data_IF_074993221240
#
_entry.id   IF_074993221240
#
_cell.length_a   1.000
_cell.length_b   1.000
_cell.length_c   1.000
_cell.angle_alpha   90.00
_cell.angle_beta   90.00
_cell.angle_gamma   90.00
#
_symmetry.space_group_name_H-M   'P 1'
#
loop_
_entity.id
_entity.type
_entity.pdbx_description
1 polymer ?
#
# COMPACT_ATOMS: atom_id res chain seq x y z
N UNK A 1 12.17 1.14 -8.83
CA UNK A 1 10.91 1.33 -8.09
C UNK A 1 11.13 0.55 -6.93
N UNK A 2 11.46 0.43 -5.87
CA UNK A 2 11.78 0.51 -4.76
C UNK A 2 11.76 1.47 -3.18
N UNK A 3 10.95 1.32 -2.46
CA UNK A 3 11.17 2.58 -1.40
C UNK A 3 10.29 1.93 -0.25
N UNK A 4 10.64 2.93 1.18
CA UNK A 4 10.06 2.66 2.13
C UNK A 4 9.36 3.83 2.80
N UNK A 5 8.77 4.52 2.84
CA UNK A 5 7.93 5.41 3.09
C UNK A 5 6.40 5.41 2.94
N UNK A 6 5.55 6.98 3.57
CA UNK A 6 4.50 6.93 3.71
C UNK A 6 3.75 7.24 2.88
N UNK A 7 2.82 6.13 2.29
CA UNK A 7 1.94 6.05 0.93
C UNK A 7 0.45 7.11 1.20
N UNK A 8 -0.16 7.08 0.36
CA UNK A 8 -1.75 7.46 0.62
C UNK A 8 -2.94 6.91 -0.38
N UNK A 9 -3.97 7.11 0.07
CA UNK A 9 -4.65 6.50 -0.93
C UNK A 9 -5.11 7.25 -1.86
N UNK A 10 -5.68 6.57 -3.78
CA UNK A 10 -6.51 7.67 -4.68
C UNK A 10 -7.67 6.67 -5.00
N UNK A 11 -8.85 7.58 -4.81
CA UNK A 11 -10.00 7.05 -5.02
C UNK A 11 -10.41 6.98 -7.13
N UNK A 12 -9.29 6.08 -7.55
CA UNK A 12 -9.69 5.52 -9.40
C UNK A 12 -11.11 5.13 -9.54
N UNK A 13 -11.78 4.48 -8.31
CA UNK A 13 -12.69 3.93 -8.43
C UNK A 13 -13.94 5.49 -8.93
N UNK A 14 -14.14 6.58 -8.63
CA UNK A 14 -14.91 7.33 -8.43
C UNK A 14 -14.42 8.35 -9.91
N UNK A 15 -13.59 8.05 -10.45
CA UNK A 15 -12.83 8.16 -11.88
C UNK A 15 -14.53 7.95 -13.38
N UNK A 16 -15.11 7.21 -12.53
CA UNK A 16 -16.71 6.56 -13.60
C UNK A 16 -16.06 6.92 -15.41
N UNK A 17 -16.66 7.43 -15.66
CA UNK A 17 -16.33 7.32 -17.00
C UNK A 17 -15.36 7.96 -17.80
N UNK A 18 -14.46 9.15 -16.74
CA UNK A 18 -13.25 9.42 -17.04
C UNK A 18 -12.11 8.39 -17.25
N UNK A 19 -12.12 7.36 -16.85
CA UNK A 19 -11.19 5.91 -17.05
C UNK A 19 -11.35 5.63 -18.78
N UNK A 20 -12.74 5.56 -19.11
CA UNK A 20 -11.88 5.40 -20.69
C UNK A 20 -11.36 6.45 -21.68
N UNK A 21 -11.27 7.78 -21.15
CA UNK A 21 -10.89 9.00 -21.40
C UNK A 21 -9.38 9.53 -21.06
N UNK A 22 -9.04 9.27 -20.05
CA UNK A 22 -8.18 9.24 -19.16
C UNK A 22 -7.02 8.01 -19.36
N UNK A 23 -5.94 7.60 -19.99
CA UNK A 23 -5.28 7.29 -19.67
C UNK A 23 -4.18 7.39 -18.70
N UNK A 24 -3.77 6.54 -17.60
CA UNK A 24 -2.81 7.06 -17.12
C UNK A 24 -1.42 7.00 -17.78
N UNK A 25 -0.40 7.24 -16.89
CA UNK A 25 0.81 8.20 -17.44
C UNK A 25 1.62 6.99 -18.03
N UNK A 26 1.25 5.72 -17.96
CA UNK A 26 1.64 4.42 -18.90
C UNK A 26 0.87 4.05 -19.99
N UNK A 27 0.06 5.04 -20.32
CA UNK A 27 -1.26 4.39 -21.33
C UNK A 27 -1.69 3.44 -21.11
N UNK A 28 -1.69 2.47 -20.21
CA UNK A 28 -3.04 1.66 -20.19
C UNK A 28 -4.12 1.72 -20.03
N UNK A 29 -5.55 1.53 -20.80
CA UNK A 29 -6.35 1.60 -20.79
C UNK A 29 -7.09 1.60 -19.06
N UNK A 30 -7.66 2.05 -18.45
CA UNK A 30 -8.51 1.68 -17.06
C UNK A 30 -9.25 0.89 -17.06
N UNK A 31 -10.24 0.67 -18.55
CA UNK A 31 -11.00 -0.32 -19.19
C UNK A 31 -10.51 -1.85 -19.05
N UNK A 32 -8.90 -1.64 -19.23
CA UNK A 32 -8.16 -3.28 -18.76
C UNK A 32 -7.65 -3.59 -17.80
N UNK A 33 -7.97 -3.01 -16.80
CA UNK A 33 -7.59 -2.81 -15.82
C UNK A 33 -8.25 -3.35 -14.49
N UNK A 34 -7.87 -3.99 -13.64
CA UNK A 34 -8.66 -3.87 -12.17
C UNK A 34 -7.96 -2.71 -11.05
N UNK A 35 -8.59 -1.71 -11.72
CA UNK A 35 -8.40 -0.24 -10.87
C UNK A 35 -8.19 -0.52 -9.42
N UNK A 36 -9.17 -1.65 -8.66
CA UNK A 36 -9.06 -1.79 -6.75
C UNK A 36 -7.62 -2.37 -6.84
N UNK A 37 -6.65 -2.54 -7.51
CA UNK A 37 -5.24 -2.98 -7.38
C UNK A 37 -4.20 -2.13 -7.84
N UNK A 38 -4.63 -1.61 -8.40
CA UNK A 38 -3.29 -0.40 -9.47
C UNK A 38 -2.94 0.85 -8.58
N UNK A 39 -1.78 1.41 -8.86
CA UNK A 39 -0.98 2.36 -8.23
C UNK A 39 -0.34 4.04 -9.06
N UNK A 40 0.04 4.42 -8.71
CA UNK A 40 0.68 5.85 -8.99
C UNK A 40 2.15 5.48 -7.85
N UNK A 41 3.29 5.78 -8.82
CA UNK A 41 4.39 5.43 -8.44
C UNK A 41 5.50 7.21 -8.38
N UNK A 42 6.01 7.20 -7.41
CA UNK A 42 6.67 8.70 -7.45
C UNK A 42 7.67 8.55 -7.88
N UNK A 43 7.81 9.93 -9.14
CA UNK A 43 9.07 9.45 -10.24
C UNK A 43 9.58 8.55 -10.65
N UNK A 44 8.24 7.55 -11.30
CA UNK A 44 8.54 6.44 -11.96
C UNK A 44 9.04 6.46 -13.66
N UNK A 45 10.25 5.87 -13.85
CA UNK A 45 10.27 6.20 -15.09
C UNK A 45 9.44 5.41 -16.05
N UNK A 46 8.65 5.81 -16.81
CA UNK A 46 7.37 5.47 -17.37
C UNK A 46 8.06 5.18 -18.61
N UNK A 47 9.20 5.04 -19.50
CA UNK A 47 9.21 4.10 -20.68
C UNK A 47 9.99 2.80 -19.86
N UNK A 48 10.19 2.36 -18.87
CA UNK A 48 10.65 0.80 -18.03
C UNK A 48 10.07 0.25 -17.15
N UNK A 49 9.61 1.32 -16.30
CA UNK A 49 8.78 0.67 -14.94
C UNK A 49 7.23 0.75 -15.00
N UNK A 50 6.59 1.37 -16.52
CA UNK A 50 5.33 0.83 -16.64
C UNK A 50 4.89 -0.88 -16.56
N UNK A 51 3.80 -1.35 -15.77
CA UNK A 51 3.18 -2.31 -15.33
C UNK A 51 4.01 -3.31 -14.49
N UNK A 52 4.85 -2.71 -14.12
CA UNK A 52 5.40 -3.73 -12.99
C UNK A 52 4.90 -3.74 -12.04
N UNK A 53 4.70 -5.34 -11.38
CA UNK A 53 4.27 -5.65 -10.54
C UNK A 53 5.08 -5.20 -8.86
N UNK A 54 4.17 -4.60 -7.74
CA UNK A 54 4.88 -4.42 -6.42
C UNK A 54 4.22 -5.17 -5.80
N UNK A 55 4.93 -5.78 -4.79
CA UNK A 55 4.25 -6.20 -3.32
C UNK A 55 4.86 -5.01 -2.18
N UNK A 56 3.62 -4.89 -1.70
CA UNK A 56 3.47 -3.78 -0.93
C UNK A 56 2.97 -4.32 0.52
N UNK A 57 4.40 -4.19 1.39
CA UNK A 57 4.72 -4.81 2.89
C UNK A 57 3.92 -3.59 3.72
N UNK A 58 3.31 -3.92 5.28
CA UNK A 58 3.02 -2.82 6.12
C UNK A 58 3.43 -3.91 7.20
N UNK A 59 4.26 -3.39 8.63
CA UNK A 59 4.32 -3.99 9.78
C UNK A 59 3.16 -4.29 10.68
N UNK A 60 3.03 -4.96 11.99
CA UNK A 60 1.86 -5.20 12.53
C UNK A 60 1.60 -3.34 13.40
N UNK A 61 2.60 -2.88 13.80
CA UNK A 61 2.06 -1.41 14.19
C UNK A 61 1.07 -0.29 12.93
N UNK A 62 1.45 -0.59 12.00
CA UNK A 62 0.78 0.06 10.94
C UNK A 62 -1.09 -0.31 10.07
N UNK A 63 -1.42 -1.06 10.69
CA UNK A 63 -2.45 -1.86 10.37
C UNK A 63 -3.78 -2.10 11.76
N UNK A 64 -4.92 -2.08 11.32
CA UNK A 64 -5.78 -2.65 12.40
C UNK A 64 -6.23 -3.98 12.06
N UNK A 65 -5.79 -4.76 12.82
CA UNK A 65 -6.48 -6.18 12.26
C UNK A 65 -8.16 -6.26 12.43
N UNK A 66 -8.91 -7.07 12.06
CA UNK A 66 -10.56 -7.20 11.65
C UNK A 66 -10.51 -7.98 13.50
N UNK A 67 -11.34 -6.93 14.10
CA UNK A 67 -12.14 -7.54 15.08
C UNK A 67 -11.12 -6.67 16.37
N UNK A 68 -10.39 -6.06 16.78
CA UNK A 68 -9.20 -4.67 16.93
C UNK A 68 -10.27 -3.50 17.14
N UNK A 69 -11.20 -3.60 17.73
CA UNK A 69 -11.85 -2.18 18.11
C UNK A 69 -11.20 -1.39 19.04
N UNK A 70 -9.69 -0.57 17.98
CA UNK A 70 -9.38 0.19 18.97
C UNK A 70 -10.36 1.16 19.23
N UNK A 71 -10.46 1.81 20.47
CA UNK A 71 -12.01 2.36 20.76
C UNK A 71 -11.69 3.83 20.41
N UNK A 72 -12.16 3.91 19.22
CA UNK A 72 -11.99 4.64 18.41
C UNK A 72 -13.68 4.98 17.74
N UNK A 73 -14.83 5.39 18.32
CA UNK A 73 -16.36 5.18 18.34
C UNK A 73 -16.68 5.06 16.92
N UNK A 74 -16.75 3.47 16.72
CA UNK A 74 -17.17 2.66 15.71
C UNK A 74 -18.27 3.82 14.44
N UNK A 75 -17.69 4.09 13.87
CA UNK A 75 -18.25 4.35 12.63
C UNK A 75 -17.79 3.42 11.96
N UNK A 76 -18.76 1.87 11.99
CA UNK A 76 -19.02 1.48 11.22
C UNK A 76 -18.97 1.45 9.62
N UNK A 77 -18.50 1.65 8.72
CA UNK A 77 -19.18 1.93 7.38
C UNK A 77 -20.00 0.92 7.30
N UNK A 78 -21.38 1.53 7.40
CA UNK A 78 -22.76 0.90 7.04
C UNK A 78 -22.47 0.82 5.38
N UNK A 79 -22.03 0.02 4.91
CA UNK A 79 -22.94 0.02 3.78
C UNK A 79 -24.15 -0.41 3.64
N UNK A 80 -25.11 0.63 3.37
CA UNK A 80 -26.50 1.04 3.66
C UNK A 80 -26.76 1.72 4.32
N UNK A 81 -26.38 2.53 4.94
CA UNK A 81 -27.50 3.87 5.64
C UNK A 81 -28.84 4.29 4.91
N UNK A 82 -29.93 3.75 4.85
CA UNK A 82 -31.37 4.71 4.41
C UNK A 82 -31.26 5.75 5.68
N UNK A 83 -31.24 7.21 5.34
CA UNK A 83 -31.24 7.64 6.23
C UNK A 83 -32.70 7.99 6.70
N UNK A 84 -33.19 7.16 7.90
CA UNK A 84 -34.38 7.70 8.28
C UNK A 84 -34.14 8.25 9.69
N UNK A 85 -34.73 9.74 9.49
CA UNK A 85 -34.22 10.32 10.95
C UNK A 85 -35.44 10.11 11.95
N UNK A 86 -34.75 9.25 12.83
CA UNK A 86 -35.74 9.60 14.10
C UNK A 86 -34.58 9.56 15.39
N UNK A 87 -34.46 10.29 16.15
CA UNK A 87 -34.12 10.61 17.29
C UNK A 87 -33.19 9.82 18.18
N UNK A 88 -32.24 10.65 18.59
CA UNK A 88 -30.53 10.10 19.21
C UNK A 88 -31.36 9.73 20.75
N UNK A 89 -31.35 8.34 20.81
CA UNK A 89 -30.96 8.26 22.28
C UNK A 89 -29.60 7.60 22.26
N UNK A 90 -29.26 8.42 23.39
CA UNK A 90 -27.58 8.12 24.13
C UNK A 90 -27.50 6.62 24.47
N UNK A 91 -26.51 6.18 23.53
CA UNK A 91 -26.21 4.99 23.72
C UNK A 91 -25.20 4.73 25.14
N UNK A 92 -25.35 3.81 25.54
CA UNK A 92 -24.70 3.37 26.96
C UNK A 92 -23.08 3.52 26.86
N UNK A 93 -22.52 3.94 27.31
CA UNK A 93 -20.88 4.01 27.11
C UNK A 93 -20.18 3.02 27.90
N UNK A 94 -20.17 1.94 27.38
CA UNK A 94 -19.40 1.04 27.90
C UNK A 94 -17.78 0.83 27.71
N UNK A 95 -17.02 1.58 29.35
CA UNK A 95 -16.09 1.48 28.92
C UNK A 95 -15.17 -0.02 29.57
N UNK A 96 -14.92 0.06 28.34
CA UNK A 96 -13.84 -1.09 28.57
C UNK A 96 -12.24 -1.32 28.75
N UNK A 97 -12.67 -1.70 30.32
CA UNK A 97 -10.88 -2.12 30.72
C UNK A 97 -10.11 -3.22 29.75
N UNK A 98 -8.99 -2.29 29.56
CA UNK A 98 -7.76 -3.09 29.06
C UNK A 98 -6.97 -4.02 29.64
N UNK A 99 -7.93 -5.31 30.04
CA UNK A 99 -7.25 -6.49 30.43
C UNK A 99 -5.64 -6.46 29.49
N UNK A 100 -4.69 -6.65 30.40
CA UNK A 100 -3.48 -7.06 30.27
C UNK A 100 -3.05 -8.05 29.82
N UNK A 101 -3.44 -8.74 28.87
CA UNK A 101 -3.14 -9.81 28.59
C UNK A 101 -1.62 -10.76 28.42
N UNK A 102 -2.01 -11.52 29.12
CA UNK A 102 0.13 -12.05 29.71
C UNK A 102 0.74 -12.55 28.20
N UNK A 103 1.80 -11.62 28.22
CA UNK A 103 3.07 -11.82 27.51
C UNK A 103 3.46 -13.34 26.96
N UNK A 104 2.52 -14.68 26.18
CA UNK A 104 3.03 -15.77 25.71
C UNK A 104 4.59 -15.18 24.49
N UNK A 105 5.24 -16.12 25.33
CA UNK A 105 6.89 -16.05 24.55
C UNK A 105 6.90 -15.95 22.88
N UNK A 106 6.53 -14.61 22.90
CA UNK A 106 6.98 -14.14 21.29
C UNK A 106 8.26 -14.85 20.46
N UNK A 107 8.24 -16.04 20.10
CA UNK A 107 8.72 -16.41 18.75
C UNK A 107 8.65 -15.40 17.67
N UNK A 108 9.52 -14.23 17.42
CA UNK A 108 9.85 -13.76 16.43
C UNK A 108 8.53 -12.87 16.21
N UNK A 109 7.28 -12.28 16.70
CA UNK A 109 6.34 -11.32 16.18
C UNK A 109 6.38 -10.19 14.99
N UNK A 110 7.72 -9.44 15.53
CA UNK A 110 8.39 -8.80 14.89
C UNK A 110 8.70 -8.47 13.55
N UNK A 111 9.01 -9.57 12.66
CA UNK A 111 9.24 -10.33 11.13
C UNK A 111 7.89 -10.29 10.42
N UNK A 112 7.07 -10.64 11.05
CA UNK A 112 5.38 -10.86 10.38
C UNK A 112 5.26 -9.74 9.73
N UNK A 113 4.91 -9.98 8.12
CA UNK A 113 4.14 -8.55 7.57
C UNK A 113 2.53 -8.78 7.18
N UNK A 114 1.64 -7.83 6.90
CA UNK A 114 0.60 -7.81 6.17
C UNK A 114 1.07 -7.41 4.68
N UNK A 115 0.77 -7.85 3.64
CA UNK A 115 0.90 -7.44 2.28
C UNK A 115 -0.07 -7.80 1.26
N UNK A 116 -0.17 -6.96 0.38
CA UNK A 116 -0.58 -7.02 -1.08
C UNK A 116 0.23 -6.90 -2.30
N UNK A 117 -0.46 -7.14 -3.83
CA UNK A 117 0.17 -7.01 -4.78
C UNK A 117 -0.47 -5.87 -5.77
N UNK A 118 0.21 -5.42 -6.13
CA UNK A 118 -0.43 -4.06 -6.92
C UNK A 118 0.15 -3.90 -7.74
N UNK A 119 -0.32 -3.28 -9.27
CA UNK A 119 0.34 -3.35 -10.40
C UNK A 119 0.42 -1.63 -10.62
N UNK A 120 1.35 -1.28 -10.68
CA UNK A 120 2.43 -0.08 -11.17
C UNK A 120 1.61 0.46 -12.34
N UNK A 121 1.16 1.93 -12.39
CA UNK A 121 0.08 2.06 -13.75
C UNK A 121 0.27 3.59 -14.10
N UNK A 122 0.55 4.07 -12.91
CA UNK A 122 0.70 5.81 -13.10
C UNK A 122 1.55 6.37 -12.62
N UNK A 123 1.77 8.21 -12.30
CA UNK A 123 3.45 8.21 -12.07
C UNK A 123 2.65 9.55 -11.04
N UNK A 124 2.99 9.66 -9.75
CA UNK A 124 2.55 10.62 -9.03
C UNK A 124 3.01 10.72 -7.55
N UNK A 125 1.69 11.17 -6.54
CA UNK A 125 1.81 11.04 -5.02
C UNK A 125 3.41 11.15 -4.48
N UNK A 126 3.11 11.00 -3.24
CA UNK A 126 4.85 10.77 -2.31
C UNK A 126 4.62 9.60 -2.19
N UNK A 127 5.65 8.48 -3.16
CA UNK A 127 5.72 7.08 -2.78
C UNK A 127 4.56 6.58 -4.02
N UNK A 128 4.03 5.92 -2.65
CA UNK A 128 2.84 5.19 -3.45
C UNK A 128 1.37 6.22 -3.25
N UNK A 129 0.77 5.99 -4.61
CA UNK A 129 -0.92 6.94 -4.11
C UNK A 129 -1.64 5.23 -5.02
N UNK A 130 -1.84 4.78 -3.46
CA UNK A 130 -2.60 3.29 -3.84
C UNK A 130 -4.14 3.46 -4.43
N UNK A 131 -4.78 2.51 -5.01
CA UNK A 131 -6.16 2.64 -4.94
C UNK A 131 -6.79 2.32 -3.56
N UNK A 132 -7.41 2.96 -3.34
CA UNK A 132 -7.90 3.44 -2.14
C UNK A 132 -8.71 2.33 -1.39
N UNK A 133 -9.43 1.14 -2.26
CA UNK A 133 -10.03 0.34 -1.69
C UNK A 133 -9.02 -0.90 -1.29
N UNK A 134 -7.63 -0.87 -2.13
CA UNK A 134 -6.61 -1.97 -1.38
C UNK A 134 -6.00 -1.26 -0.15
N UNK A 135 -5.59 -0.06 -0.02
CA UNK A 135 -4.87 0.83 0.96
C UNK A 135 -6.12 0.59 1.90
N UNK A 136 -7.49 0.46 1.91
CA UNK A 136 -8.19 0.44 3.20
C UNK A 136 -8.24 -1.11 3.31
N UNK A 137 -7.81 -2.33 2.72
CA UNK A 137 -7.95 -3.88 2.76
C UNK A 137 -6.64 -3.98 3.56
N UNK A 138 -5.22 -3.15 3.22
CA UNK A 138 -3.95 -3.67 3.65
C UNK A 138 -4.28 -2.72 5.25
N UNK A 139 -4.07 -1.46 5.01
CA UNK A 139 -4.31 -0.89 6.33
C UNK A 139 -5.08 -0.74 7.19
N UNK A 140 -6.66 -1.45 7.20
CA UNK A 140 -7.99 -0.99 7.74
C UNK A 140 -7.91 0.17 8.17
N UNK A 141 -8.08 0.91 7.10
CA UNK A 141 -8.02 2.72 7.19
C UNK A 141 -7.96 3.57 5.96
N UNK A 142 -8.22 4.33 5.90
CA UNK A 142 -8.72 5.16 4.55
C UNK A 142 -8.01 6.53 4.48
N UNK A 143 -8.19 7.10 5.24
CA UNK A 143 -8.00 8.78 5.71
C UNK A 143 -6.58 9.36 5.54
N UNK A 144 -5.45 8.47 6.11
CA UNK A 144 -3.92 9.09 6.83
C UNK A 144 -3.47 8.20 6.18
N UNK A 145 -2.08 8.85 5.69
CA UNK A 145 -0.83 8.26 4.96
C UNK A 145 -0.58 7.39 5.96
N UNK A 146 0.10 6.38 5.49
CA UNK A 146 1.18 4.98 6.16
C UNK A 146 1.88 4.51 5.69
N UNK A 147 2.63 4.69 6.55
CA UNK A 147 4.37 3.47 6.16
C UNK A 147 4.16 2.71 5.86
N UNK A 148 4.57 2.19 4.71
CA UNK A 148 4.50 0.83 3.99
C UNK A 148 6.34 0.59 3.03
N UNK A 149 6.71 -0.31 3.16
CA UNK A 149 7.59 -0.99 2.23
C UNK A 149 7.13 -1.47 0.91
N UNK A 150 7.92 -1.25 -0.34
CA UNK A 150 7.15 -2.03 -1.98
C UNK A 150 8.71 -2.18 -2.43
N UNK A 151 8.35 -3.04 -3.09
CA UNK A 151 9.52 -3.47 -4.32
C UNK A 151 8.75 -4.45 -5.42
N UNK A 152 9.45 -4.38 -6.44
CA UNK A 152 9.19 -5.16 -7.35
C UNK A 152 9.01 -7.24 -7.39
N UNK A 153 8.15 -7.82 -7.80
CA UNK A 153 8.31 -8.98 -7.52
C UNK A 153 7.47 -9.48 -9.12
N UNK A 154 7.75 -10.72 -9.07
CA UNK A 154 7.69 -11.61 -10.29
C UNK A 154 5.92 -11.26 -11.09
N UNK A 155 6.08 -10.62 -12.81
CA UNK A 155 4.15 -10.73 -13.06
C UNK A 155 3.60 -11.24 -12.66
N UNK A 156 3.66 -12.35 -12.24
CA UNK A 156 2.83 -13.71 -12.52
C UNK A 156 1.80 -12.76 -11.28
N UNK A 157 2.45 -12.57 -10.17
CA UNK A 157 1.41 -12.37 -8.74
C UNK A 157 0.56 -11.09 -9.01
N UNK A 158 0.45 -10.43 -10.02
CA UNK A 158 -0.38 -9.26 -10.87
C UNK A 158 -1.07 -9.77 -12.34
N UNK A 159 -0.74 -10.90 -12.81
CA UNK A 159 -1.68 -10.97 -14.24
C UNK A 159 -3.08 -11.22 -13.83
N UNK A 160 -4.03 -11.07 -12.43
CA UNK A 160 -4.73 -11.03 -12.45
C UNK A 160 -5.87 -9.68 -12.62
N UNK A 161 -4.24 -9.00 -12.49
CA UNK A 161 -4.83 -7.38 -12.41
C UNK A 161 -4.73 -6.89 -14.00
N UNK A 162 -4.12 -7.70 -14.68
CA UNK A 162 -4.16 -7.32 -16.23
C UNK A 162 -5.55 -8.08 -17.25
N UNK A 163 -6.34 -8.03 -15.86
CA UNK A 163 -7.86 -8.58 -16.72
C UNK A 163 -8.19 -7.86 -17.92
N UNK A 164 -8.12 -8.42 -19.11
CA UNK A 164 -9.02 -7.54 -20.30
C UNK A 164 -10.36 -8.09 -19.76
N UNK A 165 -10.69 -6.80 -19.29
CA UNK A 165 -11.92 -6.73 -18.30
C UNK A 165 -13.04 -6.46 -19.14
N UNK A 166 -14.09 -7.95 -19.20
CA UNK A 166 -14.89 -7.23 -19.85
C UNK A 166 -16.03 -6.36 -19.04
N UNK A 167 -16.89 -5.36 -19.53
CA UNK A 167 -17.64 -4.10 -19.28
C UNK A 167 -17.97 -4.61 -17.97
N UNK A 168 -17.86 -5.71 -17.56
CA UNK A 168 -18.82 -5.87 -16.05
C UNK A 168 -18.14 -5.31 -14.61
N UNK A 169 -16.64 -5.32 -14.95
CA UNK A 169 -15.97 -4.89 -13.88
C UNK A 169 -16.17 -3.60 -13.51
N UNK A 170 -16.21 -2.82 -14.80
CA UNK A 170 -17.11 -1.19 -15.06
C UNK A 170 -18.13 -1.03 -14.06
N UNK A 171 -19.19 -2.16 -14.05
CA UNK A 171 -20.41 -2.11 -13.09
C UNK A 171 -20.71 -2.55 -12.01
N UNK A 172 -19.64 -3.42 -11.73
CA UNK A 172 -19.69 -3.90 -10.24
C UNK A 172 -17.83 -3.85 -9.99
N UNK A 173 -17.74 -2.71 -9.72
CA UNK A 173 -16.16 -2.65 -8.57
C UNK A 173 -15.68 -3.42 -7.90
N UNK A 174 -14.38 -4.13 -7.34
CA UNK A 174 -14.18 -5.11 -6.60
C UNK A 174 -14.37 -4.93 -5.51
N UNK A 175 -14.75 -5.04 -4.75
CA UNK A 175 -15.12 -5.37 -3.10
C UNK A 175 -14.05 -4.85 -2.40
N UNK A 176 -13.70 -4.11 -1.28
CA UNK A 176 -12.95 -4.27 -0.15
C UNK A 176 -12.66 -5.50 0.23
N UNK A 177 -13.31 -6.33 0.54
CA UNK A 177 -13.47 -7.62 1.03
C UNK A 177 -12.97 -8.82 0.13
N UNK A 178 -12.64 -8.52 -1.13
CA UNK A 178 -12.61 -9.48 -2.08
C UNK A 178 -10.85 -9.29 -2.53
N UNK A 179 -10.59 -8.22 -2.29
CA UNK A 179 -9.10 -7.76 -2.25
C UNK A 179 -7.71 -8.99 -1.45
N UNK A 180 -6.77 -9.33 -2.41
CA UNK A 180 -6.12 -10.82 -1.58
C UNK A 180 -5.46 -10.40 -0.90
N UNK A 181 -5.23 -10.44 0.47
CA UNK A 181 -4.55 -10.03 1.77
C UNK A 181 -3.74 -10.87 2.14
N UNK A 182 -2.75 -11.03 2.45
CA UNK A 182 -1.57 -12.41 2.50
C UNK A 182 -0.64 -11.60 3.72
N UNK A 183 -0.56 -12.45 4.92
CA UNK A 183 0.37 -12.33 5.70
C UNK A 183 1.62 -13.48 6.06
N UNK A 184 2.48 -13.21 6.12
CA UNK A 184 4.06 -13.76 6.28
C UNK A 184 5.13 -12.65 6.45
N UNK A 185 6.44 -13.51 6.55
CA UNK A 185 7.38 -12.92 6.61
C UNK A 185 7.73 -11.38 5.71
N UNK A 186 8.22 -10.20 6.25
CA UNK A 186 9.14 -9.65 5.41
C UNK A 186 10.03 -10.27 4.23
N UNK A 187 9.62 -10.20 3.09
CA UNK A 187 10.66 -10.05 2.19
C UNK A 187 11.64 -8.92 1.59
N UNK A 188 11.48 -8.30 2.13
CA UNK A 188 12.05 -6.41 1.68
C UNK A 188 13.62 -7.06 1.34
N UNK A 189 13.64 -6.20 0.47
CA UNK A 189 15.30 -6.04 0.13
C UNK A 189 16.30 -5.88 1.27
N UNK A 190 17.24 -5.87 1.42
CA UNK A 190 18.28 -5.51 3.00
C UNK A 190 18.65 -3.99 2.55
N UNK A 191 17.99 -3.37 3.38
CA UNK A 191 18.47 -2.16 3.54
C UNK A 191 17.33 -0.92 3.37
N UNK A 192 15.78 -1.72 3.43
CA UNK A 192 14.80 -0.93 3.32
C UNK A 192 14.44 -1.14 4.95
N UNK A 193 14.26 -0.23 5.71
CA UNK A 193 13.68 -0.17 6.72
C UNK A 193 12.43 -0.02 6.89
N UNK A 194 11.33 -0.82 7.67
CA UNK A 194 10.04 -0.54 7.45
C UNK A 194 9.28 0.41 8.62
N UNK A 195 8.99 1.62 7.95
CA UNK A 195 8.48 3.25 8.00
C UNK A 195 7.63 2.56 9.14
N UNK A 196 7.77 1.94 10.78
CA UNK A 196 6.86 2.10 12.12
C UNK A 196 6.06 3.36 12.08
N UNK A 197 4.75 4.04 11.89
CA UNK A 197 4.23 5.02 11.92
C UNK A 197 4.28 5.46 13.74
N UNK A 198 5.18 5.51 14.66
CA UNK A 198 5.07 5.51 16.19
C UNK A 198 3.66 6.76 15.93
N UNK A 199 2.40 7.08 16.22
CA UNK A 199 1.94 7.57 16.99
C UNK A 199 2.19 9.02 17.54
N UNK A 200 2.10 9.83 17.03
CA UNK A 200 2.81 10.79 17.66
C UNK A 200 2.45 11.48 19.21
N UNK A 201 2.66 10.83 20.51
CA UNK A 201 2.85 10.99 21.91
C UNK A 201 3.67 10.50 22.36
N UNK A 202 4.86 11.56 22.90
CA UNK A 202 6.13 11.44 23.33
C UNK A 202 7.09 12.61 22.76
N UNK A 203 7.39 13.40 23.35
CA UNK A 203 8.90 14.11 23.07
C UNK A 203 9.58 13.45 23.78
N UNK A 204 10.62 12.05 23.15
CA UNK A 204 11.55 11.35 23.74
C UNK A 204 12.40 11.50 22.76
N UNK A 205 13.55 11.84 22.80
CA UNK A 205 14.84 12.52 22.66
C UNK A 205 15.70 11.28 22.83
N UNK A 206 15.57 10.32 21.46
CA UNK A 206 17.00 9.29 21.57
C UNK A 206 17.61 9.42 19.93
N UNK A 207 18.26 10.09 19.59
CA UNK A 207 19.25 10.48 18.98
C UNK A 207 19.96 9.31 18.69
N UNK A 208 19.76 8.38 17.30
CA UNK A 208 20.10 7.04 16.76
C UNK A 208 20.84 7.40 15.18
N UNK A 209 20.98 8.27 14.71
CA UNK A 209 21.93 8.85 13.63
C UNK A 209 22.54 7.61 13.16
N UNK A 210 21.87 6.54 12.12
CA UNK A 210 22.23 5.56 11.10
C UNK A 210 23.14 6.33 9.85
N UNK A 211 24.23 6.99 10.43
CA UNK A 211 25.53 7.10 9.20
C UNK A 211 25.52 6.25 8.30
N UNK A 212 25.07 6.29 7.49
CA UNK A 212 25.08 4.91 6.47
C UNK A 212 26.55 6.17 5.51
N UNK A 213 27.44 5.52 5.86
CA UNK A 213 28.72 6.14 5.47
C UNK A 213 28.41 5.38 3.29
N UNK A 214 28.41 6.14 2.82
CA UNK A 214 28.82 5.62 1.32
C UNK A 214 30.21 5.64 1.06
N UNK A 215 31.44 4.56 1.39
CA UNK A 215 32.26 4.62 0.82
C UNK A 215 32.27 4.88 -0.73
N UNK A 216 32.42 5.59 -1.43
CA UNK A 216 33.58 5.81 -2.46
C UNK A 216 34.62 5.39 -2.79
N UNK A 217 34.65 3.93 -2.95
CA UNK A 217 35.58 2.92 -3.81
C UNK A 217 35.52 2.81 -4.87
N UNK A 218 36.26 3.99 -5.21
CA UNK A 218 36.72 3.77 -6.84
C UNK A 218 37.43 2.35 -7.71
N UNK A 219 36.83 1.93 -8.31
CA UNK A 219 37.67 0.56 -9.12
C UNK A 219 37.43 0.96 -10.79
N UNK A 220 38.44 1.83 -11.19
CA UNK A 220 39.23 2.14 -12.18
C UNK A 220 39.82 0.50 -13.10
N UNK A 221 39.14 0.10 -14.43
CA UNK A 221 39.62 -0.70 -15.19
C UNK A 221 39.42 -1.13 -16.30
N UNK A 222 39.34 -0.29 -17.61
CA UNK A 222 40.39 -0.45 -18.43
C UNK A 222 39.91 -0.98 -19.29
N UNK A 223 40.23 -1.18 -20.87
CA UNK A 223 39.68 -1.41 -22.27
C UNK A 223 38.99 -0.95 -22.98
N UNK A 224 38.74 0.34 -23.73
CA UNK A 224 39.42 0.01 -24.84
C UNK A 224 39.47 -0.82 -26.05
N UNK A 225 39.26 -0.79 -27.27
CA UNK A 225 38.94 -1.13 -28.62
C UNK A 225 37.41 -1.48 -29.12
N UNK A 226 37.03 -0.94 -30.27
CA UNK A 226 36.74 -0.93 -31.21
C UNK A 226 36.91 0.18 -32.11
N UNK A 227 37.38 1.19 -33.20
CA UNK A 227 37.16 1.70 -34.02
C UNK A 227 37.18 0.78 -35.25
N UNK A 228 36.22 0.75 -36.38
CA UNK A 228 36.35 0.10 -37.65
C UNK A 228 35.60 -1.21 -37.32
N UNK A 229 34.33 -0.96 -38.28
CA UNK A 229 33.94 -1.42 -39.53
C UNK A 229 32.64 -0.77 -39.87
N UNK A 230 32.77 -0.44 -41.16
CA UNK A 230 31.33 -0.32 -41.91
C UNK A 230 30.64 1.09 -42.19
#
# INVERSE_FOLDING_TARGET
MTGSQSITPHDYQSLGQALALSAPSCGFPYVTLDISRITAVQKMNVASECGTCLRVETPPGNYIEDGATVGIPGVAMATHFEATTTKFEQLPTTSVSLEKRGVGRSDSVGDQVRYIYVLAVDTGGLGLDMAQVSFTALFGQSLSPTGATWFPVDPEYCQDIWRNTTKEQLKSPTSMGDIPIYTGKSTAPAGLTQVVYSGGGGSGETSGASRVMYSNAICYMIALIFLYVL
#
